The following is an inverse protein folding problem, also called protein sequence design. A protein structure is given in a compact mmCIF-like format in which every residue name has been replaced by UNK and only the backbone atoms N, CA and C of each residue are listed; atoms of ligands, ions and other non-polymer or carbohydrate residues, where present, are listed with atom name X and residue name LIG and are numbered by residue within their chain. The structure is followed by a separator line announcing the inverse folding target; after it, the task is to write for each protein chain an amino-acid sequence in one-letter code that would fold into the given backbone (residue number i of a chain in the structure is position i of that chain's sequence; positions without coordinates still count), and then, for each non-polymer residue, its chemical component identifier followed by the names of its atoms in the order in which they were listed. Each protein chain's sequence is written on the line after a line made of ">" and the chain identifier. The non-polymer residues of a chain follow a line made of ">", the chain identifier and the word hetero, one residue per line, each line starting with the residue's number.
data_IF_148303045148
#
_entry.id   IF_148303045148
#
_cell.length_a   1.000
_cell.length_b   1.000
_cell.length_c   1.000
_cell.angle_alpha   90.00
_cell.angle_beta   90.00
_cell.angle_gamma   90.00
#
_symmetry.space_group_name_H-M   'P 1'
#
loop_
_entity.id
_entity.type
_entity.pdbx_description
1 polymer ?
#
# COMPACT_ATOMS: atom_id res chain seq x y z
N UNK A 1 2.48 4.62 -12.10
CA UNK A 1 2.21 3.46 -11.70
C UNK A 1 1.34 4.05 -10.52
N UNK A 2 0.53 3.42 -10.07
CA UNK A 2 -0.31 3.38 -8.88
C UNK A 2 -0.35 2.47 -7.58
N UNK A 3 0.11 2.44 -6.57
CA UNK A 3 -0.99 1.43 -5.74
C UNK A 3 -2.10 1.24 -4.38
N UNK A 4 -2.41 0.51 -4.29
CA UNK A 4 -3.50 0.68 -3.19
C UNK A 4 -2.64 0.19 -1.48
N UNK A 5 -2.50 0.93 -1.07
CA UNK A 5 -1.72 1.00 -0.06
C UNK A 5 -2.26 0.20 1.52
N UNK A 6 -2.33 -0.92 2.13
CA UNK A 6 -3.32 -1.19 3.00
C UNK A 6 -2.78 -1.22 4.49
N UNK A 7 -2.88 -0.22 5.43
CA UNK A 7 -2.51 0.16 7.02
C UNK A 7 -2.70 -1.43 7.43
N UNK A 8 -2.37 -2.38 8.42
CA UNK A 8 -3.15 -3.22 9.10
C UNK A 8 -2.35 -2.82 10.42
N UNK A 9 -3.46 -1.98 11.26
CA UNK A 9 -3.45 -2.15 12.95
C UNK A 9 -3.17 -3.61 13.47
N UNK A 10 -2.69 -3.24 14.87
CA UNK A 10 -2.40 -4.14 15.46
C UNK A 10 -3.49 -4.71 15.81
N UNK A 11 -3.50 -6.24 15.88
CA UNK A 11 -4.80 -7.04 15.83
C UNK A 11 -5.05 -7.56 17.05
N UNK A 12 -6.41 -7.90 17.84
CA UNK A 12 -5.89 -7.75 19.40
C UNK A 12 -6.50 -9.65 19.11
N UNK A 13 -6.16 -10.26 18.42
CA UNK A 13 -6.00 -11.88 18.04
C UNK A 13 -5.34 -11.92 16.86
N UNK A 14 -4.32 -11.98 17.26
CA UNK A 14 -2.88 -11.92 15.96
C UNK A 14 -3.47 -13.09 15.20
N UNK A 15 -3.11 -14.59 16.20
CA UNK A 15 -3.00 -15.73 15.38
C UNK A 15 -4.58 -16.01 14.29
N UNK A 16 -5.54 -15.61 14.91
CA UNK A 16 -6.77 -15.19 14.08
C UNK A 16 -6.36 -14.87 12.26
N UNK A 17 -6.05 -13.76 12.87
CA UNK A 17 -5.71 -12.64 11.57
C UNK A 17 -4.80 -13.32 10.81
N UNK A 18 -3.42 -13.58 11.53
CA UNK A 18 -2.54 -14.69 10.50
C UNK A 18 -2.68 -15.83 9.85
N UNK A 19 -3.44 -16.46 10.77
CA UNK A 19 -4.23 -17.50 9.92
C UNK A 19 -5.24 -17.42 8.90
N UNK A 20 -6.09 -16.55 8.90
CA UNK A 20 -6.77 -15.85 7.52
C UNK A 20 -6.24 -14.52 6.47
N UNK A 21 -5.21 -14.27 6.80
CA UNK A 21 -4.32 -13.72 6.09
C UNK A 21 -4.31 -14.38 4.62
N UNK A 22 -3.91 -15.33 4.34
CA UNK A 22 -3.83 -16.09 3.13
C UNK A 22 -5.30 -16.09 2.51
N UNK A 23 -6.16 -16.07 2.49
CA UNK A 23 -7.59 -15.89 2.38
C UNK A 23 -8.28 -14.78 1.66
N UNK A 24 -7.01 -13.61 2.56
CA UNK A 24 -7.26 -12.21 1.38
C UNK A 24 -6.09 -11.86 0.73
N UNK A 25 -5.09 -12.80 0.49
CA UNK A 25 -3.98 -12.83 -0.74
C UNK A 25 -4.54 -13.34 -1.43
N UNK A 26 -5.42 -14.61 -1.49
CA UNK A 26 -6.13 -15.51 -2.61
C UNK A 26 -7.25 -14.09 -3.27
N UNK A 27 -7.67 -14.03 -2.84
CA UNK A 27 -9.04 -13.34 -2.78
C UNK A 27 -8.53 -11.81 -4.04
N UNK A 28 -7.06 -11.09 -3.42
CA UNK A 28 -6.11 -9.61 -3.60
C UNK A 28 -5.97 -10.28 -5.34
N UNK A 29 -5.40 -11.53 -5.35
CA UNK A 29 -4.68 -11.99 -6.40
C UNK A 29 -5.74 -11.85 -7.53
N UNK A 30 -6.45 -12.51 -7.76
CA UNK A 30 -7.74 -12.62 -8.22
C UNK A 30 -8.58 -10.87 -9.07
N UNK A 31 -8.34 -10.23 -8.27
CA UNK A 31 -8.21 -8.69 -8.82
C UNK A 31 -7.90 -8.25 -10.15
N UNK A 32 -7.71 -7.88 -11.61
CA UNK A 32 -7.56 -8.12 -12.46
C UNK A 32 -6.97 -6.12 -12.67
N UNK A 33 -6.01 -6.71 -13.32
CA UNK A 33 -4.67 -5.46 -13.70
C UNK A 33 -3.72 -5.28 -12.42
N UNK A 34 -3.96 -6.19 -11.66
CA UNK A 34 -2.96 -6.42 -10.36
C UNK A 34 -1.12 -6.72 -10.76
N UNK A 35 -0.67 -5.85 -10.85
CA UNK A 35 0.98 -6.05 -11.45
C UNK A 35 1.85 -6.51 -10.42
N UNK A 36 2.04 -6.54 -9.03
CA UNK A 36 2.73 -6.70 -7.77
C UNK A 36 1.88 -6.39 -6.89
N UNK A 37 2.42 -7.68 -5.73
CA UNK A 37 2.10 -7.40 -4.34
C UNK A 37 3.36 -7.20 -3.58
N UNK A 38 3.60 -6.16 -2.11
CA UNK A 38 4.26 -5.87 -1.32
C UNK A 38 3.71 -6.31 -0.14
N UNK A 39 4.32 -7.32 1.01
CA UNK A 39 4.32 -7.38 1.85
C UNK A 39 5.20 -6.69 2.98
N UNK A 40 5.10 -5.78 3.90
CA UNK A 40 6.16 -5.22 4.62
C UNK A 40 5.46 -5.67 5.86
N UNK A 41 6.11 -6.46 7.02
CA UNK A 41 6.02 -6.33 8.49
C UNK A 41 6.94 -5.35 9.69
N UNK A 42 5.99 -4.64 10.42
CA UNK A 42 6.18 -3.54 11.10
C UNK A 42 7.03 -4.11 11.99
N UNK A 43 8.12 -3.83 12.21
CA UNK A 43 9.48 -4.33 13.55
C UNK A 43 8.79 -3.31 14.89
N UNK A 44 8.71 -1.94 14.12
CA UNK A 44 8.92 -1.27 15.57
C UNK A 44 7.75 0.63 15.13
N UNK A 45 6.94 0.95 15.47
CA UNK A 45 6.85 2.04 15.40
C UNK A 45 7.56 3.21 16.28
N UNK A 46 8.50 4.08 15.55
CA UNK A 46 9.76 4.99 15.83
C UNK A 46 9.26 6.21 16.31
N UNK A 47 7.96 7.07 15.72
CA UNK A 47 7.31 8.17 16.27
C UNK A 47 5.97 8.13 15.59
N UNK A 48 5.00 8.34 16.49
CA UNK A 48 3.39 8.40 15.86
C UNK A 48 3.02 7.71 17.02
N UNK A 49 1.28 7.59 17.24
CA UNK A 49 0.63 6.95 18.03
C UNK A 49 0.01 5.73 16.79
N UNK A 50 0.10 5.77 16.05
CA UNK A 50 -0.39 4.17 15.08
C UNK A 50 0.33 3.28 15.52
N UNK A 51 -0.59 2.53 15.79
CA UNK A 51 -0.46 1.19 16.27
C UNK A 51 -0.46 0.17 15.30
N UNK A 52 0.68 0.31 14.27
CA UNK A 52 0.76 -0.55 13.30
C UNK A 52 1.44 -2.11 13.33
N UNK A 53 0.99 -3.42 12.41
CA UNK A 53 1.19 -3.94 12.25
C UNK A 53 2.05 -4.27 11.09
N UNK A 54 1.12 -4.49 10.28
CA UNK A 54 1.31 -4.69 8.43
C UNK A 54 1.09 -3.76 7.83
N UNK A 55 1.96 -3.58 6.50
CA UNK A 55 1.85 -2.93 5.64
C UNK A 55 1.50 -4.07 4.23
N UNK A 56 0.54 -3.74 3.61
CA UNK A 56 0.32 -4.74 2.26
C UNK A 56 0.32 -3.82 1.18
N UNK A 57 1.04 -4.13 -0.14
CA UNK A 57 0.48 -2.86 -1.38
C UNK A 57 -0.05 -3.74 -2.76
N UNK A 58 -0.56 -3.34 -3.09
CA UNK A 58 -1.39 -3.55 -4.33
C UNK A 58 -0.67 -3.13 -5.93
N UNK A 59 0.01 -3.08 -6.46
CA UNK A 59 0.17 -2.25 -7.59
C UNK A 59 -0.53 -2.54 -8.77
N UNK A 60 -0.92 -1.38 -9.53
CA UNK A 60 -1.65 -1.27 -10.90
C UNK A 60 -0.82 -0.01 -11.12
N UNK A 61 -1.07 -0.34 -12.97
CA UNK A 61 -0.42 0.58 -14.10
C UNK A 61 -0.53 2.16 -14.16
N UNK A 62 -1.85 2.34 -13.92
CA UNK A 62 -2.83 3.63 -13.44
C UNK A 62 -3.73 3.90 -12.66
N UNK A 63 -4.37 4.99 -11.97
CA UNK A 63 -5.38 5.41 -11.57
C UNK A 63 -6.39 4.39 -11.96
N UNK A 64 -6.86 4.31 -13.18
CA UNK A 64 -7.67 4.05 -14.09
C UNK A 64 -7.98 2.49 -13.27
N UNK A 65 -6.98 1.44 -13.45
CA UNK A 65 -6.85 0.46 -13.74
C UNK A 65 -7.20 -0.11 -12.02
N UNK A 66 -6.00 0.86 -11.37
CA UNK A 66 -6.30 0.60 -9.76
C UNK A 66 -8.17 0.36 -9.27
N UNK A 67 -8.79 2.21 -9.72
CA UNK A 67 -10.27 1.86 -9.55
C UNK A 67 -10.79 1.10 -10.03
N UNK A 68 -10.85 0.62 -11.64
CA UNK A 68 -11.50 -0.24 -11.94
C UNK A 68 -11.54 -1.72 -10.66
N UNK A 69 -10.36 -2.02 -10.78
CA UNK A 69 -10.32 -3.40 -9.97
C UNK A 69 -10.79 -3.04 -8.95
N UNK A 70 -10.74 -1.78 -8.14
CA UNK A 70 -11.80 -2.31 -6.95
C UNK A 70 -13.23 -1.89 -7.04
N UNK A 71 -13.65 -1.81 -8.14
CA UNK A 71 -15.03 -1.77 -8.17
C UNK A 71 -15.43 -2.90 -9.32
N UNK A 72 -14.67 -4.11 -9.46
CA UNK A 72 -15.02 -5.66 -9.93
C UNK A 72 -15.46 -6.20 -8.49
N UNK A 73 -16.14 -7.60 -9.30
CA UNK A 73 -16.91 -8.63 -7.23
C UNK A 73 -15.33 -9.38 -7.71
N UNK A 74 -14.58 -9.17 -7.70
CA UNK A 74 -13.54 -9.80 -7.03
C UNK A 74 -12.17 -8.59 -5.92
N UNK A 75 -12.45 -7.21 -6.37
CA UNK A 75 -12.02 -5.93 -5.81
C UNK A 75 -13.18 -6.37 -4.87
N UNK A 76 -14.32 -6.54 -4.63
CA UNK A 76 -15.14 -6.54 -3.96
C UNK A 76 -14.73 -7.40 -2.87
N UNK A 77 -14.74 -8.60 -3.49
CA UNK A 77 -14.66 -10.01 -2.37
C UNK A 77 -13.40 -9.46 -1.93
N UNK A 78 -12.32 -8.96 -2.00
CA UNK A 78 -11.40 -8.67 -1.39
C UNK A 78 -11.18 -7.88 -0.30
N UNK A 79 -12.07 -7.02 -0.06
CA UNK A 79 -12.49 -5.71 0.49
C UNK A 79 -13.22 -6.60 1.35
N UNK A 80 -14.02 -7.43 1.15
CA UNK A 80 -14.94 -8.13 2.13
C UNK A 80 -14.22 -8.92 3.24
N UNK A 81 -13.11 -9.82 2.55
CA UNK A 81 -12.27 -10.51 3.31
C UNK A 81 -11.43 -9.93 4.17
N UNK A 82 -11.24 -8.80 3.97
CA UNK A 82 -9.90 -7.64 4.61
C UNK A 82 -10.82 -6.81 5.70
N UNK A 83 -12.18 -6.71 5.48
CA UNK A 83 -12.77 -6.07 6.21
C UNK A 83 -13.12 -6.77 7.49
N UNK A 84 -13.68 -8.27 7.44
CA UNK A 84 -13.53 -9.60 8.32
C UNK A 84 -12.70 -9.56 9.15
N UNK A 85 -11.47 -10.08 8.59
CA UNK A 85 -10.50 -10.54 9.15
C UNK A 85 -9.70 -9.51 10.06
N UNK A 86 -9.63 -8.18 9.83
CA UNK A 86 -9.21 -7.25 10.54
C UNK A 86 -10.53 -6.37 11.17
N UNK A 87 -11.72 -6.86 11.36
CA UNK A 87 -12.34 -6.29 12.22
C UNK A 87 -12.80 -5.19 11.96
N UNK A 88 -12.46 -4.38 10.63
CA UNK A 88 -12.42 -2.94 10.67
C UNK A 88 -11.58 -2.10 10.49
N UNK A 89 -10.05 -2.77 11.52
CA UNK A 89 -8.70 -2.03 11.87
C UNK A 89 -7.70 -2.13 10.86
N UNK A 90 -8.17 -1.22 10.27
CA UNK A 90 -7.77 -1.14 8.64
C UNK A 90 -7.80 0.36 7.71
N UNK A 91 -6.60 0.79 6.99
CA UNK A 91 -6.89 1.94 6.62
C UNK A 91 -5.77 2.01 5.37
N UNK A 92 -6.87 2.32 4.38
CA UNK A 92 -6.39 1.82 2.84
C UNK A 92 -6.83 3.49 2.61
N UNK A 93 -4.95 3.44 1.71
CA UNK A 93 -4.76 4.36 0.80
C UNK A 93 -4.38 4.22 -0.61
N UNK A 94 -4.85 4.92 -1.12
CA UNK A 94 -4.28 5.49 -2.96
C UNK A 94 -3.44 6.03 -3.18
N UNK A 95 -2.34 5.60 -3.46
CA UNK A 95 -0.49 6.46 -3.87
C UNK A 95 -0.45 6.32 -5.18
N UNK A 96 0.33 7.42 -5.71
CA UNK A 96 0.95 7.09 -6.56
C UNK A 96 2.34 6.71 -6.67
N UNK A 97 2.71 6.06 -7.34
CA UNK A 97 4.25 5.60 -6.75
C UNK A 97 5.16 5.46 -7.69
N UNK A 98 6.41 6.91 -7.19
CA UNK A 98 7.30 6.52 -8.22
C UNK A 98 8.77 6.45 -7.52
N UNK A 99 9.30 5.57 -8.20
CA UNK A 99 10.35 5.11 -7.53
C UNK A 99 11.95 5.80 -8.50
N UNK A 100 13.06 6.17 -7.66
CA UNK A 100 14.06 6.63 -8.41
C UNK A 100 15.43 6.19 -7.73
N UNK A 101 16.02 5.68 -9.01
CA UNK A 101 17.58 5.54 -8.30
C UNK A 101 18.52 6.99 -7.80
N UNK A 102 19.45 5.99 -6.74
CA UNK A 102 20.09 7.29 -6.23
C UNK A 102 20.59 7.74 -6.94
N UNK A 103 21.48 7.15 -8.18
CA UNK A 103 21.92 8.46 -8.81
C UNK A 103 21.22 9.37 -9.56
N UNK A 104 20.14 9.41 -10.08
CA UNK A 104 18.89 10.16 -10.55
C UNK A 104 19.12 11.00 -9.19
N UNK A 105 18.79 10.64 -7.95
CA UNK A 105 17.97 11.83 -6.53
C UNK A 105 19.14 12.27 -6.77
N UNK A 106 20.60 12.27 -6.56
CA UNK A 106 21.96 13.05 -6.88
C UNK A 106 21.70 13.81 -7.65
N UNK A 107 21.45 13.46 -8.93
CA UNK A 107 20.96 14.16 -10.45
C UNK A 107 20.52 15.45 -10.27
N UNK A 108 19.47 14.84 -9.24
CA UNK A 108 18.15 16.01 -9.34
C UNK A 108 18.53 17.27 -8.20
N UNK A 109 19.31 16.81 -7.44
CA UNK A 109 19.93 17.36 -6.07
C UNK A 109 20.54 18.83 -6.39
N UNK A 110 21.77 18.10 -7.54
CA UNK A 110 22.95 19.13 -7.98
C UNK A 110 21.90 20.12 -9.27
N UNK A 111 21.27 20.14 -9.83
CA UNK A 111 20.06 20.19 -10.39
C UNK A 111 19.22 21.55 -9.96
N UNK A 112 18.85 21.15 -8.51
CA UNK A 112 18.60 22.09 -7.90
C UNK A 112 19.04 22.65 -7.07
N UNK A 113 20.24 22.55 -6.73
CA UNK A 113 21.35 23.40 -6.18
C UNK A 113 21.26 24.44 -7.11
N UNK A 114 21.45 24.41 -8.71
CA UNK A 114 21.50 25.52 -9.20
C UNK A 114 20.04 26.72 -9.47
N UNK A 115 19.40 26.17 -9.30
CA UNK A 115 18.37 27.12 -9.19
C UNK A 115 18.33 28.43 -7.70
N UNK A 116 17.62 29.24 -8.56
CA UNK A 116 17.74 29.63 -7.40
C UNK A 116 16.70 29.74 -6.15
N UNK A 117 17.34 29.77 -4.81
CA UNK A 117 16.53 29.34 -3.93
C UNK A 117 15.34 29.95 -3.45
N UNK A 118 15.07 30.98 -4.35
CA UNK A 118 13.41 31.40 -4.14
C UNK A 118 12.34 30.70 -4.66
N UNK A 119 12.49 30.00 -5.65
CA UNK A 119 11.39 29.45 -6.49
C UNK A 119 11.23 27.80 -5.87
N UNK A 120 12.02 27.39 -4.52
CA UNK A 120 11.89 26.32 -3.93
C UNK A 120 10.81 26.26 -2.86
N UNK A 121 9.43 25.61 -2.82
CA UNK A 121 8.94 25.34 -1.88
C UNK A 121 9.15 25.30 -0.30
#
# INVERSE_FOLDING_TARGET
>A
MYKLIILIQAQPDLARFEARWPEFLAAAERMPGLRREVTSHVDRVLHGDFAAHMLHELYFDTLKAAAEAMGTPEGAQAGQVLQEITGGQVTLLLADHNQDEMANIRRHRVSDEELPSGDRP
#
